data_IF_211821838654
#
_entry.id   IF_211821838654
#
_cell.length_a   1.000
_cell.length_b   1.000
_cell.length_c   1.000
_cell.angle_alpha   90.00
_cell.angle_beta   90.00
_cell.angle_gamma   90.00
#
_symmetry.space_group_name_H-M   'P 1'
#
loop_
_entity.id
_entity.type
_entity.pdbx_description
1 polymer ?
#
# COMPACT_ATOMS: atom_id res chain seq x y z
N UNK A 1 -11.93 -19.95 29.24
CA UNK A 1 -12.82 -21.41 29.47
C UNK A 1 -11.93 -22.64 28.27
N UNK A 2 -11.33 -23.31 29.87
CA UNK A 2 -10.79 -24.48 28.67
C UNK A 2 -12.42 -25.36 28.45
N UNK A 3 -12.07 -25.46 27.35
CA UNK A 3 -13.18 -25.86 26.29
C UNK A 3 -13.57 -28.10 26.45
N UNK A 4 -14.26 -28.11 26.80
CA UNK A 4 -14.26 -29.71 26.11
C UNK A 4 -13.98 -30.46 24.98
N UNK A 5 -12.64 -30.56 24.49
CA UNK A 5 -12.68 -31.39 23.04
C UNK A 5 -13.18 -33.04 23.71
N UNK A 6 -13.50 -33.34 24.55
CA UNK A 6 -13.87 -35.04 24.52
C UNK A 6 -15.50 -35.21 24.04
N UNK A 7 -15.84 -35.75 23.02
CA UNK A 7 -17.14 -35.87 22.58
C UNK A 7 -17.90 -36.86 23.24
N UNK A 8 -19.00 -36.73 23.40
CA UNK A 8 -20.14 -37.58 23.91
C UNK A 8 -19.63 -38.85 23.66
N UNK A 9 -19.90 -39.97 25.04
CA UNK A 9 -19.70 -41.16 24.42
C UNK A 9 -21.29 -41.90 23.94
N UNK A 10 -22.26 -42.13 22.63
CA UNK A 10 -23.32 -42.82 22.69
C UNK A 10 -23.52 -44.21 23.31
N UNK A 11 -24.22 -44.92 23.99
CA UNK A 11 -24.20 -46.12 24.33
C UNK A 11 -25.74 -46.82 23.67
N UNK A 12 -26.12 -47.76 23.58
CA UNK A 12 -27.35 -48.69 23.17
C UNK A 12 -27.85 -48.53 24.29
N UNK A 13 -29.40 -48.26 24.30
CA UNK A 13 -30.61 -48.33 25.39
C UNK A 13 -30.17 -47.13 26.12
N UNK A 14 -29.28 -46.12 25.94
CA UNK A 14 -29.40 -44.35 26.59
C UNK A 14 -30.34 -43.88 26.34
N UNK A 15 -30.91 -43.13 27.75
CA UNK A 15 -31.93 -42.27 27.67
C UNK A 15 -31.01 -41.26 27.01
N UNK A 16 -31.74 -40.13 26.56
CA UNK A 16 -31.19 -39.00 25.72
C UNK A 16 -31.51 -37.66 26.40
N UNK A 17 -30.43 -36.90 27.17
CA UNK A 17 -30.79 -35.89 27.94
C UNK A 17 -30.47 -34.85 27.15
N UNK A 18 -31.15 -33.41 27.46
CA UNK A 18 -30.29 -32.38 27.29
C UNK A 18 -29.07 -31.89 27.38
N UNK A 19 -28.29 -32.43 28.24
CA UNK A 19 -27.02 -32.19 28.88
C UNK A 19 -26.17 -32.90 28.37
N UNK A 20 -26.51 -34.24 27.26
CA UNK A 20 -25.96 -34.75 26.88
C UNK A 20 -25.94 -34.12 25.30
N UNK A 21 -26.47 -33.30 24.50
CA UNK A 21 -26.16 -32.66 23.37
C UNK A 21 -26.20 -31.34 23.39
N UNK A 22 -25.89 -30.72 24.53
CA UNK A 22 -25.21 -29.48 25.26
C UNK A 22 -23.53 -30.03 24.94
N UNK A 23 -23.50 -31.13 25.40
CA UNK A 23 -21.91 -31.90 25.84
C UNK A 23 -21.41 -31.96 24.49
N UNK A 24 -21.78 -32.71 23.45
CA UNK A 24 -22.13 -32.74 22.01
C UNK A 24 -21.59 -31.58 21.43
N UNK A 25 -22.47 -30.03 21.27
CA UNK A 25 -22.28 -29.27 21.08
C UNK A 25 -21.32 -28.53 21.38
N UNK A 26 -20.49 -28.53 22.48
CA UNK A 26 -19.75 -27.57 23.62
C UNK A 26 -18.67 -28.23 22.87
N UNK A 27 -18.48 -29.64 22.58
CA UNK A 27 -17.21 -30.23 22.04
C UNK A 27 -16.86 -29.73 20.70
N UNK A 28 -17.80 -29.96 20.06
CA UNK A 28 -18.05 -29.12 18.33
C UNK A 28 -17.74 -28.00 18.25
N UNK A 29 -17.97 -26.85 19.17
CA UNK A 29 -17.81 -25.65 18.83
C UNK A 29 -16.49 -25.50 19.68
N UNK A 30 -15.86 -26.34 20.26
CA UNK A 30 -14.31 -26.43 21.04
C UNK A 30 -13.46 -26.73 20.06
N UNK A 31 -13.59 -28.07 19.17
CA UNK A 31 -12.86 -28.64 18.12
C UNK A 31 -12.67 -27.39 16.99
N UNK A 32 -14.03 -26.63 16.86
CA UNK A 32 -13.67 -25.52 15.67
C UNK A 32 -13.42 -24.30 16.04
N UNK A 33 -13.45 -23.80 17.41
CA UNK A 33 -12.58 -22.64 17.81
C UNK A 33 -10.81 -23.17 18.03
N UNK A 34 -10.90 -24.75 18.11
CA UNK A 34 -9.23 -24.33 18.24
C UNK A 34 -8.87 -24.71 17.47
N UNK A 35 -9.36 -25.45 15.85
CA UNK A 35 -8.77 -25.18 14.67
C UNK A 35 -8.38 -23.81 13.97
N UNK A 36 -9.31 -23.01 14.37
CA UNK A 36 -8.80 -21.74 13.56
C UNK A 36 -7.82 -21.49 14.47
N UNK A 37 -7.70 -21.12 15.74
CA UNK A 37 -6.59 -21.00 16.71
C UNK A 37 -5.34 -21.41 16.17
N UNK A 38 -5.48 -22.96 16.01
CA UNK A 38 -4.16 -23.33 15.10
C UNK A 38 -3.49 -23.26 13.88
N UNK A 39 -4.30 -21.76 13.21
CA UNK A 39 -3.77 -21.37 11.92
C UNK A 39 -2.56 -20.22 11.73
N UNK A 40 -2.41 -19.89 13.71
CA UNK A 40 -0.64 -19.52 13.24
C UNK A 40 -1.44 -17.86 13.46
N UNK A 41 -2.38 -17.00 13.26
CA UNK A 41 -2.91 -15.75 13.07
C UNK A 41 -3.81 -15.51 14.16
N UNK A 42 -4.12 -14.57 14.54
CA UNK A 42 -5.47 -14.25 15.67
C UNK A 42 -6.75 -14.69 14.77
N UNK A 43 -7.20 -15.47 15.47
CA UNK A 43 -8.92 -15.72 15.36
C UNK A 43 -9.92 -14.77 16.00
N UNK A 44 -10.08 -13.52 16.14
CA UNK A 44 -10.90 -12.87 16.45
C UNK A 44 -11.09 -11.55 16.72
N UNK A 45 -11.83 -10.55 16.85
CA UNK A 45 -12.18 -9.86 16.28
C UNK A 45 -13.27 -9.33 15.11
N UNK A 46 -12.97 -7.70 14.53
CA UNK A 46 -14.40 -7.72 13.49
C UNK A 46 -14.36 -8.07 12.24
N UNK A 47 -14.73 -9.45 11.85
CA UNK A 47 -15.22 -9.84 10.49
C UNK A 47 -16.19 -9.05 9.63
N UNK A 48 -16.93 -8.52 9.88
CA UNK A 48 -18.02 -7.46 9.25
C UNK A 48 -18.87 -6.39 10.18
N UNK A 49 -18.42 -5.20 9.60
CA UNK A 49 -19.10 -4.07 10.63
C UNK A 49 -19.91 -2.75 10.14
N UNK A 50 -21.00 -2.58 9.86
CA UNK A 50 -21.78 -1.71 9.18
C UNK A 50 -23.03 -1.16 10.14
N UNK A 51 -22.89 0.50 10.12
CA UNK A 51 -23.40 1.30 11.10
C UNK A 51 -24.22 2.38 10.14
N UNK A 52 -24.67 2.83 10.70
CA UNK A 52 -25.79 3.94 9.74
C UNK A 52 -24.97 5.27 9.98
N UNK A 53 -24.11 5.65 9.03
CA UNK A 53 -23.83 6.91 8.81
C UNK A 53 -24.30 8.05 9.10
N UNK A 54 -25.72 8.34 8.83
CA UNK A 54 -26.26 9.05 8.71
C UNK A 54 -26.82 10.16 10.62
N UNK A 55 -27.35 8.76 10.89
CA UNK A 55 -27.43 8.89 12.69
C UNK A 55 -26.05 9.22 13.23
N UNK A 56 -24.75 9.02 13.30
CA UNK A 56 -23.47 9.13 13.47
C UNK A 56 -23.72 10.93 13.44
N UNK A 57 -23.72 11.50 12.58
CA UNK A 57 -23.80 13.02 12.15
C UNK A 57 -24.70 13.12 13.32
N UNK A 58 -25.99 12.90 13.77
CA UNK A 58 -27.04 13.25 14.58
C UNK A 58 -26.56 12.84 15.92
N UNK A 59 -25.36 12.38 16.27
CA UNK A 59 -24.85 11.63 17.94
C UNK A 59 -25.51 10.18 17.88
N UNK A 60 -26.06 9.68 17.38
CA UNK A 60 -26.67 7.89 17.03
C UNK A 60 -25.95 6.95 16.81
N UNK A 61 -25.07 6.11 17.56
CA UNK A 61 -24.38 5.33 16.87
C UNK A 61 -25.40 3.59 16.69
N UNK A 62 -25.77 3.35 15.57
CA UNK A 62 -26.80 2.01 15.41
C UNK A 62 -25.82 1.39 14.27
N UNK A 63 -25.76 -0.12 15.09
CA UNK A 63 -25.35 -1.14 13.95
C UNK A 63 -26.29 -1.90 13.20
N UNK A 64 -26.33 -1.86 12.05
CA UNK A 64 -26.75 -1.93 10.72
C UNK A 64 -26.97 -3.84 10.92
N UNK A 65 -25.47 -4.21 10.82
CA UNK A 65 -25.12 -5.64 10.59
C UNK A 65 -23.71 -5.61 10.93
N UNK A 66 -22.95 -6.70 11.81
CA UNK A 66 -21.91 -6.99 12.51
C UNK A 66 -21.89 -8.38 12.33
N UNK A 67 -20.66 -8.91 12.06
CA UNK A 67 -20.33 -10.27 12.24
C UNK A 67 -19.04 -9.98 13.03
N UNK A 68 -18.80 -10.58 14.13
CA UNK A 68 -17.79 -10.72 14.89
C UNK A 68 -17.70 -11.83 16.07
N UNK A 69 -16.05 -12.12 15.91
CA UNK A 69 -15.67 -13.61 16.74
C UNK A 69 -15.07 -12.60 17.96
N UNK A 70 -15.70 -13.22 19.38
CA UNK A 70 -14.89 -12.59 20.63
C UNK A 70 -13.93 -13.29 20.89
N UNK A 71 -12.67 -13.16 21.86
CA UNK A 71 -12.00 -13.77 21.88
C UNK A 71 -11.81 -15.01 22.59
N UNK A 72 -13.21 -15.12 23.08
CA UNK A 72 -13.40 -16.96 23.63
C UNK A 72 -13.47 -17.62 22.49
N UNK A 73 -13.74 -17.09 21.19
CA UNK A 73 -13.93 -17.84 20.10
C UNK A 73 -15.68 -17.75 19.69
N UNK A 74 -16.58 -16.94 20.42
CA UNK A 74 -17.91 -16.82 20.68
C UNK A 74 -18.17 -15.93 19.27
N UNK A 75 -19.03 -16.66 18.27
CA UNK A 75 -19.37 -16.28 16.82
C UNK A 75 -20.55 -15.46 17.56
N UNK A 76 -20.80 -14.26 16.83
CA UNK A 76 -22.11 -12.80 17.04
C UNK A 76 -22.19 -12.43 15.61
N UNK A 77 -23.41 -12.43 15.05
CA UNK A 77 -23.91 -12.09 13.98
C UNK A 77 -24.94 -11.03 14.09
N UNK A 78 -25.25 -9.98 13.96
CA UNK A 78 -26.18 -9.39 14.06
C UNK A 78 -26.64 -9.02 12.47
N UNK A 79 -28.08 -8.98 12.50
CA UNK A 79 -29.10 -9.40 13.36
C UNK A 79 -29.71 -11.31 13.06
N UNK A 80 -28.26 -12.03 12.98
CA UNK A 80 -28.79 -13.60 13.09
C UNK A 80 -28.67 -14.06 14.42
N UNK A 81 -27.53 -14.08 15.27
CA UNK A 81 -27.89 -14.64 16.34
C UNK A 81 -27.48 -13.33 17.72
N UNK A 82 -27.63 -12.33 17.26
CA UNK A 82 -27.50 -11.42 18.39
C UNK A 82 -28.15 -10.48 18.02
N UNK A 83 -28.76 -9.46 19.07
CA UNK A 83 -29.16 -8.30 19.08
C UNK A 83 -28.63 -7.13 19.69
N UNK A 84 -28.73 -5.65 19.08
CA UNK A 84 -27.99 -4.71 19.93
C UNK A 84 -29.33 -3.47 19.75
N UNK A 85 -28.82 -2.67 20.42
CA UNK A 85 -29.82 -1.26 20.84
C UNK A 85 -28.77 -0.17 20.33
N UNK A 86 -29.64 0.80 19.61
CA UNK A 86 -28.77 2.02 19.32
C UNK A 86 -28.25 2.87 20.66
N UNK A 87 -26.90 3.73 20.45
CA UNK A 87 -26.25 4.42 21.64
C UNK A 87 -26.21 5.60 21.07
N UNK A 88 -26.81 6.67 21.94
CA UNK A 88 -26.64 7.72 21.85
C UNK A 88 -24.85 8.48 22.36
N UNK A 89 -24.59 8.98 21.75
CA UNK A 89 -22.65 9.97 21.46
C UNK A 89 -22.92 11.32 22.39
N UNK A 90 -24.20 11.43 22.74
CA UNK A 90 -24.40 12.85 23.16
C UNK A 90 -24.27 12.41 24.71
N UNK A 91 -23.43 12.48 24.85
CA UNK A 91 -22.94 12.56 26.93
C UNK A 91 -22.40 14.03 26.90
N UNK A 92 -23.08 14.52 27.76
CA UNK A 92 -23.07 15.73 27.94
C UNK A 92 -21.84 15.73 29.00
N UNK A 93 -20.80 17.03 28.05
CA UNK A 93 -19.42 17.17 28.52
C UNK A 93 -18.32 16.48 27.92
N UNK A 94 -18.61 15.54 27.14
CA UNK A 94 -17.77 14.52 26.80
C UNK A 94 -17.48 15.01 24.82
N UNK A 95 -16.18 15.37 24.29
CA UNK A 95 -16.27 15.22 23.19
C UNK A 95 -15.58 13.89 22.60
N UNK A 96 -15.05 13.06 23.22
CA UNK A 96 -14.54 11.47 23.03
C UNK A 96 -15.37 10.71 23.46
N UNK A 97 -15.84 9.46 22.81
CA UNK A 97 -16.59 8.72 23.38
C UNK A 97 -16.02 7.15 22.51
N UNK A 98 -15.34 6.42 23.51
CA UNK A 98 -15.17 5.40 23.16
C UNK A 98 -16.20 4.46 23.13
N UNK A 99 -16.40 3.26 22.50
CA UNK A 99 -17.73 2.32 22.32
C UNK A 99 -17.12 1.11 22.68
N UNK A 100 -17.58 0.31 23.54
CA UNK A 100 -17.87 -0.87 24.23
C UNK A 100 -19.23 -2.15 23.20
N UNK A 101 -18.82 -3.04 23.11
CA UNK A 101 -19.94 -4.37 22.88
C UNK A 101 -19.46 -5.39 24.24
N UNK A 102 -21.19 -5.48 24.60
CA UNK A 102 -20.47 -6.58 26.09
C UNK A 102 -21.58 -7.00 25.47
N UNK A 103 -21.15 -8.38 25.80
CA UNK A 103 -22.06 -9.56 25.79
C UNK A 103 -22.72 -10.03 26.88
N UNK A 104 -24.10 -10.03 27.02
CA UNK A 104 -24.67 -9.54 28.63
C UNK A 104 -25.01 -10.89 28.94
N UNK A 105 -25.61 -11.63 28.12
CA UNK A 105 -25.99 -13.30 28.13
C UNK A 105 -27.06 -13.75 27.07
N UNK A 106 -28.10 -14.43 27.29
CA UNK A 106 -29.00 -15.31 26.69
C UNK A 106 -30.04 -14.05 26.49
N UNK A 107 -30.63 -13.78 25.16
CA UNK A 107 -32.24 -13.16 25.44
C UNK A 107 -33.27 -14.20 25.76
N UNK A 108 -33.87 -14.40 26.96
CA UNK A 108 -34.74 -15.07 27.29
C UNK A 108 -36.01 -15.20 25.98
N UNK A 109 -36.27 -15.71 25.61
CA UNK A 109 -37.76 -15.64 25.01
C UNK A 109 -38.88 -15.44 25.76
N UNK A 110 -39.35 -13.91 25.93
CA UNK A 110 -40.69 -13.87 26.01
C UNK A 110 -40.13 -12.03 27.00
N UNK A 111 -38.97 -11.39 26.72
CA UNK A 111 -39.00 -10.02 27.88
C UNK A 111 -38.51 -9.20 26.19
N UNK A 112 -40.46 -8.88 26.02
CA UNK A 112 -40.36 -7.77 24.88
C UNK A 112 -39.24 -6.54 25.79
N UNK A 113 -38.35 -6.39 24.87
CA UNK A 113 -37.56 -5.43 25.24
C UNK A 113 -38.10 -3.88 23.65
N UNK A 114 -38.69 -3.13 24.04
CA UNK A 114 -39.55 -2.26 22.90
C UNK A 114 -38.44 -2.12 21.38
N UNK A 115 -38.33 -2.81 20.80
CA UNK A 115 -37.50 -3.19 19.42
C UNK A 115 -38.05 -4.66 18.93
N UNK A 116 -39.98 -4.48 18.43
CA UNK A 116 -40.55 -5.94 18.36
C UNK A 116 -39.39 -6.66 17.10
N UNK A 117 -38.51 -7.78 17.78
CA UNK A 117 -38.26 -9.24 16.95
C UNK A 117 -39.14 -10.59 17.78
N UNK A 118 -40.10 -10.20 17.01
CA UNK A 118 -40.93 -11.63 17.11
C UNK A 118 -39.72 -12.51 16.38
N UNK A 119 -39.37 -13.67 17.84
CA UNK A 119 -38.91 -15.10 17.26
C UNK A 119 -39.88 -15.24 16.14
N UNK A 120 -39.27 -15.45 14.98
CA UNK A 120 -40.17 -16.38 14.24
C UNK A 120 -40.36 -18.06 14.61
N UNK A 121 -41.21 -18.08 15.26
CA UNK A 121 -41.70 -19.70 15.78
C UNK A 121 -42.10 -20.25 14.28
N UNK A 122 -40.90 -20.70 13.62
CA UNK A 122 -40.54 -21.99 13.17
C UNK A 122 -40.85 -23.22 13.61
N UNK A 123 -41.98 -23.38 13.72
CA UNK A 123 -42.56 -24.88 14.65
C UNK A 123 -41.44 -24.31 16.52
N UNK A 124 -42.01 -25.31 16.86
CA UNK A 124 -41.46 -25.45 18.51
C UNK A 124 -40.06 -25.58 19.35
N UNK A 125 -39.08 -24.77 18.61
CA UNK A 125 -37.76 -24.96 18.70
C UNK A 125 -37.48 -23.21 18.80
N UNK A 126 -36.71 -23.31 19.84
CA UNK A 126 -36.34 -22.17 20.91
C UNK A 126 -34.72 -21.71 20.82
N UNK A 127 -34.69 -20.91 19.97
CA UNK A 127 -33.00 -20.60 19.54
C UNK A 127 -32.74 -19.70 20.75
N UNK A 128 -31.33 -19.76 21.01
CA UNK A 128 -30.27 -18.82 21.67
C UNK A 128 -29.91 -17.76 20.76
N UNK A 129 -30.20 -16.51 21.23
CA UNK A 129 -29.78 -15.00 20.44
C UNK A 129 -29.51 -14.39 22.11
N UNK A 130 -28.32 -14.04 21.65
CA UNK A 130 -27.35 -13.19 22.54
C UNK A 130 -28.06 -11.58 22.53
N UNK A 131 -28.24 -10.73 23.80
CA UNK A 131 -27.84 -9.65 24.11
C UNK A 131 -26.85 -8.82 23.92
N UNK A 132 -26.44 -8.11 23.14
CA UNK A 132 -25.89 -7.46 22.97
C UNK A 132 -25.78 -5.43 23.79
N UNK A 133 -24.99 -5.02 24.33
CA UNK A 133 -24.94 -3.93 25.08
C UNK A 133 -23.53 -2.94 24.30
N UNK A 134 -24.02 -1.61 24.01
CA UNK A 134 -23.17 -1.32 23.89
C UNK A 134 -22.88 0.25 24.73
N UNK A 135 -21.63 0.57 25.09
CA UNK A 135 -22.04 1.18 26.27
C UNK A 135 -20.31 2.05 25.83
N UNK A 136 -20.01 3.22 27.00
CA UNK A 136 -19.20 4.01 26.77
C UNK A 136 -18.17 3.73 27.78
N UNK A 137 -18.62 2.76 28.46
CA UNK A 137 -17.76 2.37 29.67
C UNK A 137 -17.34 0.88 29.18
N UNK A 138 -15.74 0.95 29.74
CA UNK A 138 -14.98 -0.58 29.55
C UNK A 138 -16.08 -1.73 30.31
N UNK A 139 -16.20 -1.65 31.71
CA UNK A 139 -17.06 -2.48 32.35
C UNK A 139 -18.57 -2.15 32.45
N UNK A 140 -19.27 -3.32 32.11
CA UNK A 140 -20.87 -3.45 31.90
C UNK A 140 -20.91 -4.57 32.91
N UNK A 141 -21.81 -4.63 34.33
CA UNK A 141 -22.34 -5.63 35.35
C UNK A 141 -23.05 -6.56 34.25
N UNK A 142 -22.65 -7.75 34.25
CA UNK A 142 -23.43 -9.16 34.16
C UNK A 142 -22.94 -9.59 32.64
N UNK A 143 -21.83 -8.76 32.07
CA UNK A 143 -20.88 -8.85 30.60
C UNK A 143 -20.25 -9.60 31.17
N UNK A 144 -19.99 -11.01 29.96
CA UNK A 144 -19.15 -11.89 30.50
C UNK A 144 -17.96 -11.75 29.21
N UNK A 145 -18.06 -11.24 28.43
CA UNK A 145 -17.25 -10.60 27.38
C UNK A 145 -17.27 -8.83 27.14
N UNK A 146 -16.05 -8.49 26.68
CA UNK A 146 -16.19 -7.43 26.06
C UNK A 146 -15.22 -6.77 25.41
N UNK A 147 -15.86 -6.30 24.00
CA UNK A 147 -14.54 -5.75 23.08
C UNK A 147 -14.56 -4.28 22.49
N UNK A 148 -13.84 -3.66 22.56
CA UNK A 148 -13.88 -2.61 22.22
C UNK A 148 -14.09 -2.40 20.81
N UNK A 149 -15.29 -1.24 19.93
CA UNK A 149 -15.89 -1.42 18.62
C UNK A 149 -14.87 -0.34 18.04
N UNK A 150 -15.28 0.95 18.52
CA UNK A 150 -14.64 2.57 18.08
C UNK A 150 -14.54 3.46 18.89
N UNK A 151 -13.85 4.30 18.71
CA UNK A 151 -14.12 5.41 18.94
C UNK A 151 -14.16 6.75 18.43
N UNK A 152 -14.90 7.15 18.87
CA UNK A 152 -15.97 8.61 18.17
C UNK A 152 -15.49 9.79 19.04
N UNK A 153 -15.26 10.87 18.05
CA UNK A 153 -14.62 12.40 18.41
C UNK A 153 -16.01 13.51 17.41
N UNK A 154 -16.27 14.20 18.53
CA UNK A 154 -16.52 16.00 17.59
C UNK A 154 -15.84 16.79 16.79
N UNK A 155 -15.54 16.65 15.84
CA UNK A 155 -14.87 18.36 15.21
C UNK A 155 -15.64 19.33 15.99
N UNK A 156 -15.15 20.54 15.20
CA UNK A 156 -14.91 21.56 15.38
C UNK A 156 -16.17 22.13 15.52
N UNK A 157 -17.03 21.37 14.46
CA UNK A 157 -18.31 21.88 14.14
C UNK A 157 -19.45 21.08 14.69
N UNK A 158 -19.11 20.24 16.04
CA UNK A 158 -19.98 19.54 16.79
C UNK A 158 -20.27 18.32 15.87
N UNK A 159 -19.96 17.75 14.84
CA UNK A 159 -20.89 16.33 13.99
C UNK A 159 -19.75 15.48 14.90
N UNK A 160 -20.23 14.81 15.14
CA UNK A 160 -19.77 13.37 15.40
C UNK A 160 -19.34 12.43 13.98
N UNK A 161 -17.84 11.71 14.35
CA UNK A 161 -17.32 11.46 13.16
C UNK A 161 -16.28 9.89 13.97
N UNK A 162 -15.68 9.10 13.38
CA UNK A 162 -15.05 7.62 13.85
C UNK A 162 -13.67 8.41 13.78
N UNK A 163 -12.90 8.32 15.04
CA UNK A 163 -11.14 8.50 14.86
C UNK A 163 -10.07 7.33 14.35
N UNK A 164 -9.71 7.55 13.59
CA UNK A 164 -8.79 6.94 12.93
C UNK A 164 -7.68 6.49 13.80
N UNK A 165 -7.50 7.02 15.06
CA UNK A 165 -6.06 6.38 15.67
C UNK A 165 -6.66 4.92 16.84
N UNK A 166 -7.85 4.96 16.12
CA UNK A 166 -7.78 3.77 17.32
C UNK A 166 -8.71 2.51 15.82
N UNK A 167 -8.41 1.34 15.99
CA UNK A 167 -8.77 0.49 14.91
C UNK A 167 -8.90 -1.20 16.02
N UNK A 168 -10.16 -1.31 15.84
CA UNK A 168 -10.20 -2.58 16.51
C UNK A 168 -9.78 -3.80 15.93
N UNK A 169 -9.51 -4.92 16.83
CA UNK A 169 -9.26 -5.91 16.21
C UNK A 169 -10.01 -6.38 14.82
N UNK A 170 -9.45 -6.52 13.82
CA UNK A 170 -10.10 -7.34 12.28
C UNK A 170 -9.81 -8.42 12.09
N UNK A 171 -10.75 -9.27 11.58
CA UNK A 171 -10.46 -10.21 10.87
C UNK A 171 -10.50 -10.12 9.58
N UNK A 172 -11.02 -9.65 9.01
CA UNK A 172 -10.92 -9.28 7.57
C UNK A 172 -10.90 -7.33 7.20
N UNK A 173 -9.83 -7.25 6.74
CA UNK A 173 -9.82 -5.51 5.67
C UNK A 173 -10.94 -5.64 4.59
N UNK A 174 -11.91 -4.59 4.57
CA UNK A 174 -12.38 -3.72 3.57
C UNK A 174 -14.18 -4.65 4.00
N UNK A 175 -14.13 -4.70 5.11
CA UNK A 175 -15.37 -5.00 5.43
C UNK A 175 -16.01 -4.50 6.49
N UNK A 176 -15.45 -3.56 6.43
CA UNK A 176 -15.66 -2.51 7.91
C UNK A 176 -15.33 -0.86 7.76
N UNK A 177 -15.69 0.41 7.93
CA UNK A 177 -15.33 1.45 7.71
C UNK A 177 -13.61 1.22 8.16
N UNK A 178 -12.93 0.75 8.96
CA UNK A 178 -11.21 0.83 9.16
C UNK A 178 -10.45 0.44 8.02
N UNK A 179 -9.17 1.17 8.21
CA UNK A 179 -8.22 1.10 7.30
C UNK A 179 -8.74 1.74 5.63
N UNK A 180 -10.24 1.52 5.18
CA UNK A 180 -10.34 2.21 3.81
C UNK A 180 -10.12 3.09 3.29
N UNK A 181 -9.73 4.46 4.53
CA UNK A 181 -9.21 5.79 4.31
C UNK A 181 -8.14 5.97 4.09
N UNK A 182 -7.10 5.20 5.03
CA UNK A 182 -5.79 4.91 4.32
C UNK A 182 -5.22 4.42 3.52
N UNK A 183 -5.68 3.07 2.97
CA UNK A 183 -5.25 2.63 1.76
C UNK A 183 -5.55 3.58 0.70
N UNK A 184 -7.08 4.30 0.52
CA UNK A 184 -7.47 5.28 -0.15
C UNK A 184 -6.38 6.41 -0.48
N UNK A 185 -5.92 6.70 0.62
CA UNK A 185 -4.57 7.42 0.28
C UNK A 185 -3.49 7.39 -0.27
N UNK A 186 -3.30 6.04 1.09
CA UNK A 186 -1.94 5.42 0.09
C UNK A 186 -1.79 4.54 -1.03
N UNK A 187 -3.33 4.76 -1.97
CA UNK A 187 -3.37 4.12 -3.37
C UNK A 187 -2.84 5.53 -4.23
N UNK A 188 -3.67 6.60 -4.01
CA UNK A 188 -2.98 8.12 -4.39
C UNK A 188 -1.39 8.53 -4.74
N UNK A 189 -1.21 7.71 -3.50
CA UNK A 189 0.72 7.81 -3.40
C UNK A 189 1.53 7.49 -4.39
N UNK A 190 1.09 5.73 -4.43
CA UNK A 190 1.14 4.62 -4.54
C UNK A 190 1.38 5.16 -6.11
N UNK A 191 0.35 5.71 -7.11
CA UNK A 191 0.20 5.58 -8.08
C UNK A 191 1.27 7.00 -8.93
N UNK A 192 1.27 8.33 -7.53
CA UNK A 192 2.08 9.28 -7.84
C UNK A 192 3.65 8.48 -8.16
N UNK A 193 4.09 7.69 -7.16
CA UNK A 193 5.50 6.75 -6.98
C UNK A 193 5.36 6.28 -8.25
N UNK A 194 4.55 5.01 -8.65
CA UNK A 194 4.67 4.93 -10.13
C UNK A 194 5.07 6.05 -11.03
N UNK A 195 4.06 6.56 -11.32
CA UNK A 195 4.70 7.76 -12.50
C UNK A 195 5.91 7.98 -12.75
N UNK A 196 6.69 8.04 -11.47
CA UNK A 196 7.40 9.04 -11.06
C UNK A 196 9.18 7.93 -11.19
N UNK A 197 8.78 6.47 -10.83
CA UNK A 197 9.65 5.26 -10.92
C UNK A 197 9.25 5.23 -12.64
N UNK A 198 8.44 5.60 -13.41
CA UNK A 198 8.56 4.95 -15.06
C UNK A 198 9.41 6.08 -15.13
N UNK A 199 9.73 7.37 -15.30
CA UNK A 199 10.04 8.96 -15.83
C UNK A 199 11.82 8.17 -15.31
N UNK A 200 11.67 7.82 -14.11
CA UNK A 200 13.14 7.19 -13.49
C UNK A 200 14.23 6.02 -14.26
N UNK A 201 12.94 5.17 -14.51
CA UNK A 201 13.25 3.94 -15.55
C UNK A 201 13.92 4.20 -16.91
N UNK A 202 12.83 5.06 -17.63
CA UNK A 202 13.33 5.92 -19.03
C UNK A 202 14.90 7.05 -18.77
N UNK A 203 15.28 7.12 -17.51
CA UNK A 203 17.01 7.95 -17.52
C UNK A 203 17.62 7.27 -17.57
N UNK A 204 17.43 5.40 -17.33
CA UNK A 204 18.43 4.63 -17.53
C UNK A 204 18.70 3.85 -18.42
N UNK A 205 19.86 4.11 -18.73
CA UNK A 205 20.36 3.27 -20.20
C UNK A 205 21.09 1.86 -19.96
N UNK A 206 20.99 1.17 -19.03
CA UNK A 206 21.16 -0.32 -18.36
C UNK A 206 21.50 -0.49 -17.37
N UNK A 207 21.87 -1.79 -17.00
CA UNK A 207 22.73 -1.95 -15.50
C UNK A 207 21.87 -1.88 -14.73
N UNK A 208 22.69 -1.94 -13.27
CA UNK A 208 21.80 -1.89 -11.49
C UNK A 208 21.06 -0.87 -11.64
N UNK A 209 21.21 0.17 -11.82
CA UNK A 209 20.49 1.19 -11.78
C UNK A 209 18.72 0.68 -12.26
N UNK A 210 18.60 0.23 -13.67
CA UNK A 210 17.69 0.06 -14.15
C UNK A 210 17.23 -0.94 -13.95
N UNK A 211 17.79 -1.81 -13.26
CA UNK A 211 17.45 -3.48 -12.55
C UNK A 211 16.63 -3.37 -11.21
N UNK A 212 17.01 -1.86 -10.62
CA UNK A 212 16.52 -1.36 -9.17
C UNK A 212 15.55 -0.96 -9.68
N UNK A 213 14.86 0.00 -10.48
CA UNK A 213 13.70 0.58 -10.68
C UNK A 213 12.68 -0.40 -11.11
N UNK A 214 13.35 -1.20 -12.27
CA UNK A 214 12.37 -2.48 -12.23
C UNK A 214 12.11 -3.28 -11.48
N UNK A 215 12.46 -3.62 -10.38
CA UNK A 215 12.28 -4.50 -9.24
C UNK A 215 11.09 -3.65 -8.80
N UNK A 216 11.41 -2.56 -8.15
CA UNK A 216 10.62 -1.16 -7.79
C UNK A 216 9.00 -1.17 -7.82
N UNK A 217 9.32 -1.57 -9.53
CA UNK A 217 7.82 -1.23 -10.84
C UNK A 217 7.39 -2.37 -10.63
N UNK A 218 7.64 -3.20 -9.92
CA UNK A 218 7.53 -5.05 -9.92
C UNK A 218 6.36 -4.97 -8.30
N UNK A 219 7.02 -4.03 -7.30
CA UNK A 219 6.33 -4.47 -6.06
C UNK A 219 5.36 -3.41 -5.96
N UNK A 220 5.49 -2.29 -6.52
CA UNK A 220 4.69 -1.35 -6.86
C UNK A 220 3.03 -1.96 -7.51
N UNK A 221 3.72 -2.43 -8.63
CA UNK A 221 2.17 -3.36 -9.72
C UNK A 221 1.59 -4.32 -8.47
N UNK A 222 2.36 -5.10 -7.44
CA UNK A 222 1.71 -6.26 -7.18
C UNK A 222 1.02 -5.55 -5.76
N UNK A 223 1.66 -4.53 -5.32
CA UNK A 223 0.45 -3.55 -3.85
C UNK A 223 -0.53 -2.94 -4.52
N UNK A 224 -0.32 -2.45 -5.98
CA UNK A 224 -1.58 -2.19 -6.51
C UNK A 224 -2.74 -3.59 -6.97
N UNK A 225 -2.59 -4.31 -7.44
CA UNK A 225 -3.03 -5.30 -7.49
C UNK A 225 -4.08 -5.87 -6.57
N UNK A 226 -2.65 -5.88 -4.85
CA UNK A 226 -3.64 -6.00 -3.90
C UNK A 226 -4.72 -5.28 -3.34
N UNK A 227 -4.05 -4.17 -3.23
CA UNK A 227 -5.40 -2.71 -2.66
C UNK A 227 -6.84 -3.10 -4.20
N UNK A 228 -6.43 -2.99 -5.63
CA UNK A 228 -7.62 -3.89 -6.66
C UNK A 228 -8.56 -4.59 -5.56
N UNK A 229 -7.67 -6.27 -5.30
CA UNK A 229 -8.57 -7.15 -4.83
C UNK A 229 -9.31 -7.05 -3.25
N UNK A 230 -9.15 -5.76 -2.35
CA UNK A 230 -9.79 -5.66 -1.33
C UNK A 230 -11.11 -4.47 -1.53
N UNK A 231 -11.03 -3.69 -2.70
CA UNK A 231 -12.20 -2.89 -3.40
C UNK A 231 -12.69 -4.24 -4.05
N UNK A 232 -12.53 -5.28 -4.30
CA UNK A 232 -13.09 -6.04 -5.29
C UNK A 232 -13.88 -6.81 -4.28
N UNK A 233 -13.82 -7.08 -3.49
CA UNK A 233 -14.66 -7.89 -2.25
C UNK A 233 -13.27 -9.31 -2.19
N UNK A 234 -12.65 -9.27 -2.21
CA UNK A 234 -11.62 -10.18 -2.06
C UNK A 234 -11.27 -9.66 -0.47
N UNK A 235 -11.68 -10.11 0.76
CA UNK A 235 -11.24 -9.83 1.92
C UNK A 235 -9.90 -10.33 2.24
N UNK A 236 -9.09 -9.49 3.09
CA UNK A 236 -8.25 -10.42 3.65
C UNK A 236 -7.79 -10.10 5.48
N UNK A 237 -7.17 -11.41 5.79
CA UNK A 237 -7.02 -11.13 7.12
C UNK A 237 -5.78 -9.79 7.49
N UNK A 238 -5.86 -8.85 8.33
CA UNK A 238 -4.37 -7.54 8.62
C UNK A 238 -3.51 -8.64 8.42
N UNK A 239 -3.06 -9.02 9.36
CA UNK A 239 -1.94 -9.72 9.17
C UNK A 239 -1.06 -9.78 7.55
N UNK A 240 -1.93 -10.35 6.88
CA UNK A 240 -1.30 -10.49 5.70
C UNK A 240 -1.36 -8.79 4.62
N UNK A 241 -2.05 -8.53 5.34
CA UNK A 241 -2.05 -6.66 4.40
C UNK A 241 -0.73 -6.25 5.31
N UNK A 242 -0.93 -6.47 6.27
CA UNK A 242 0.93 -5.79 6.92
C UNK A 242 1.81 -6.46 6.30
N UNK A 243 2.21 -7.47 6.57
CA UNK A 243 2.81 -8.25 5.64
C UNK A 243 3.21 -7.74 4.40
N UNK A 244 2.08 -7.75 3.67
CA UNK A 244 2.48 -7.29 2.00
C UNK A 244 3.41 -5.97 2.14
N UNK A 245 2.38 -4.82 3.26
CA UNK A 245 2.88 -3.42 3.21
C UNK A 245 4.23 -3.80 3.29
N UNK A 246 4.87 -4.46 4.52
CA UNK A 246 6.30 -4.34 4.85
C UNK A 246 6.97 -4.87 4.10
N UNK A 247 7.11 -5.69 3.43
CA UNK A 247 7.85 -6.32 1.67
C UNK A 247 7.92 -5.06 0.69
N UNK A 248 7.08 -4.54 0.57
CA UNK A 248 6.79 -3.58 -0.45
C UNK A 248 7.79 -2.27 0.11
N UNK A 249 7.32 -1.81 1.74
CA UNK A 249 8.70 -1.11 1.82
C UNK A 249 10.35 -1.19 2.13
N UNK A 250 10.49 -2.50 1.83
CA UNK A 250 11.98 -3.00 1.21
C UNK A 250 12.49 -3.07 0.57
N UNK A 251 11.67 -3.43 -0.46
CA UNK A 251 11.85 -2.85 -1.88
C UNK A 251 12.27 -1.52 -2.32
N UNK A 252 11.41 -0.56 -1.93
CA UNK A 252 11.10 0.93 -1.59
C UNK A 252 12.57 1.20 -1.07
N UNK A 253 13.15 1.12 0.13
CA UNK A 253 14.18 1.03 0.67
C UNK A 253 15.28 0.54 -0.43
N UNK A 254 14.93 -0.45 -0.56
CA UNK A 254 16.28 -0.71 -1.65
C UNK A 254 16.66 -0.01 -2.98
N UNK A 255 15.48 0.52 -3.46
CA UNK A 255 14.89 1.39 -4.55
C UNK A 255 16.22 2.45 -4.11
N UNK A 256 15.47 3.43 -2.84
CA UNK A 256 16.18 4.69 -2.48
C UNK A 256 17.68 4.33 -2.05
N UNK A 257 18.46 3.31 -1.93
CA UNK A 257 19.98 2.73 -1.20
C UNK A 257 19.41 2.83 0.38
N UNK A 258 18.19 3.18 0.98
CA UNK A 258 17.99 3.19 2.22
C UNK A 258 17.87 2.68 2.76
N UNK A 259 18.77 2.03 4.38
CA UNK A 259 18.23 0.97 5.26
C UNK A 259 17.24 1.07 5.42
N UNK A 260 16.31 0.15 5.40
CA UNK A 260 14.82 0.00 6.08
C UNK A 260 15.30 0.00 7.21
N UNK A 261 14.32 0.39 8.36
CA UNK A 261 14.48 0.91 10.19
C UNK A 261 13.30 0.10 10.68
N UNK A 262 11.99 0.30 10.01
CA UNK A 262 10.46 -0.60 10.12
C UNK A 262 10.45 -1.93 10.23
N UNK A 263 11.46 -2.77 10.15
CA UNK A 263 11.30 -4.32 9.59
C UNK A 263 10.87 -4.79 10.50
N UNK A 264 11.48 -4.77 11.63
CA UNK A 264 11.40 -5.51 13.22
C UNK A 264 10.10 -5.05 13.99
N UNK A 265 9.42 -4.51 13.81
CA UNK A 265 8.09 -4.20 14.77
C UNK A 265 7.32 -5.15 14.33
N UNK A 266 6.78 -6.07 15.33
CA UNK A 266 6.28 -6.78 15.00
C UNK A 266 4.47 -6.71 14.67
N UNK A 267 3.46 -7.74 14.29
CA UNK A 267 2.37 -7.49 13.96
C UNK A 267 1.47 -7.13 15.74
N UNK A 268 0.72 -6.61 16.04
CA UNK A 268 -0.13 -6.71 17.41
C UNK A 268 -1.76 -6.21 16.72
N UNK A 269 -1.92 -7.06 16.58
CA UNK A 269 -3.53 -7.33 16.64
C UNK A 269 -4.98 -6.90 17.21
N UNK A 270 -4.28 -6.37 18.56
CA UNK A 270 -5.09 -5.38 19.66
C UNK A 270 -4.48 -3.99 19.33
N UNK A 271 -3.33 -3.72 18.31
CA UNK A 271 -3.34 -2.16 17.89
C UNK A 271 -2.88 -2.35 16.57
N UNK A 272 -3.92 -2.30 15.54
CA UNK A 272 -4.17 -2.02 14.31
C UNK A 272 -3.94 -0.91 13.79
N UNK A 273 -4.18 0.31 14.76
CA UNK A 273 -4.28 1.63 13.91
C UNK A 273 -2.58 2.07 14.08
N UNK A 274 -1.44 1.22 15.36
CA UNK A 274 -0.48 1.56 15.40
C UNK A 274 0.71 0.74 14.80
N UNK A 275 0.21 -0.30 14.21
CA UNK A 275 0.64 -0.94 13.14
C UNK A 275 0.85 -0.42 11.56
N UNK A 276 -0.34 -0.12 11.70
CA UNK A 276 -0.43 0.15 9.83
C UNK A 276 -0.06 1.88 9.80
N UNK A 277 -0.06 2.27 11.26
CA UNK A 277 1.05 3.84 10.99
C UNK A 277 2.59 3.56 10.89
N UNK A 278 2.46 2.97 11.82
CA UNK A 278 4.29 2.10 11.81
C UNK A 278 4.85 1.82 10.07
N UNK A 279 4.21 1.28 9.60
CA UNK A 279 4.19 0.67 8.32
C UNK A 279 4.04 2.23 6.95
N UNK A 280 3.19 2.45 6.98
CA UNK A 280 2.10 3.32 5.59
C UNK A 280 3.27 5.09 5.91
N UNK A 281 3.44 5.09 7.04
CA UNK A 281 3.99 6.35 7.65
C UNK A 281 5.42 6.65 6.91
N UNK A 282 6.42 5.80 7.32
CA UNK A 282 7.62 5.35 6.58
C UNK A 282 7.38 5.26 5.21
N UNK A 283 7.17 4.39 4.48
CA UNK A 283 6.55 4.49 3.34
C UNK A 283 5.97 5.09 2.36
N UNK A 284 5.31 6.08 3.12
CA UNK A 284 4.73 7.17 2.50
C UNK A 284 5.83 8.14 2.11
N UNK A 285 6.79 8.15 3.16
CA UNK A 285 7.50 9.16 3.29
C UNK A 285 8.72 8.95 1.99
N UNK A 286 8.96 7.59 2.47
CA UNK A 286 9.80 7.03 1.27
C UNK A 286 9.50 7.44 -0.11
N UNK A 287 8.73 6.96 -0.41
CA UNK A 287 7.67 7.39 -1.65
C UNK A 287 8.11 8.74 -2.06
N UNK A 288 8.15 9.81 -1.55
CA UNK A 288 8.08 10.93 -1.64
C UNK A 288 9.40 11.06 -2.70
N UNK A 289 9.15 11.81 -3.68
CA UNK A 289 10.60 12.34 -4.72
C UNK A 289 11.51 12.81 -4.07
N UNK A 290 12.35 12.31 -4.06
CA UNK A 290 13.69 12.93 -3.91
C UNK A 290 14.00 13.15 -5.23
N UNK A 291 13.93 14.47 -6.34
CA UNK A 291 14.73 14.67 -6.92
C UNK A 291 16.34 14.36 -7.19
N UNK A 292 16.21 12.95 -8.07
CA UNK A 292 17.22 12.36 -8.51
C UNK A 292 17.71 13.28 -9.79
N UNK A 293 18.63 13.92 -9.73
CA UNK A 293 19.24 14.26 -11.08
C UNK A 293 19.80 13.45 -11.60
N UNK A 294 19.26 12.83 -12.91
CA UNK A 294 19.50 11.80 -13.62
C UNK A 294 21.16 12.58 -14.07
N UNK A 295 22.43 11.45 -14.09
CA UNK A 295 23.01 12.12 -14.41
C UNK A 295 23.00 11.75 -16.30
N UNK A 296 22.30 11.95 -16.50
CA UNK A 296 22.33 11.31 -17.79
C UNK A 296 21.42 11.65 -18.45
N UNK A 297 21.55 12.43 -19.81
CA UNK A 297 20.33 13.87 -20.64
C UNK A 297 20.03 12.97 -21.60
N UNK A 298 19.01 12.46 -21.72
CA UNK A 298 18.68 12.05 -23.24
C UNK A 298 18.69 12.96 -23.90
N UNK A 299 18.94 12.77 -25.59
CA UNK A 299 18.61 13.83 -26.46
C UNK A 299 17.57 12.84 -27.58
N UNK A 300 16.20 14.07 -27.38
CA UNK A 300 15.39 13.72 -28.52
C UNK A 300 15.28 14.10 -29.56
N UNK A 301 14.72 13.31 -30.70
CA UNK A 301 14.86 13.59 -31.93
C UNK A 301 13.81 14.38 -32.43
N UNK A 302 13.64 15.13 -33.01
CA UNK A 302 13.14 16.25 -33.34
C UNK A 302 13.27 16.86 -34.88
N UNK A 303 12.21 16.87 -35.95
CA UNK A 303 12.80 17.87 -36.80
C UNK A 303 14.26 17.78 -38.00
N UNK A 304 14.42 15.73 -37.82
CA UNK A 304 15.36 15.26 -38.06
C UNK A 304 16.73 16.01 -37.49
N UNK A 305 16.45 16.59 -36.21
CA UNK A 305 17.72 16.47 -35.24
C UNK A 305 17.40 15.77 -34.28
N UNK A 306 18.90 15.13 -33.52
CA UNK A 306 18.76 14.99 -32.17
C UNK A 306 19.27 15.91 -31.46
N UNK A 307 18.36 16.75 -30.55
CA UNK A 307 19.06 17.76 -29.93
C UNK A 307 18.54 17.85 -28.01
N UNK A 308 19.39 18.45 -27.32
CA UNK A 308 19.01 18.40 -26.17
C UNK A 308 18.93 19.90 -25.43
N UNK A 309 18.43 20.55 -24.43
CA UNK A 309 18.70 21.18 -24.17
C UNK A 309 19.10 21.23 -22.34
N UNK A 310 20.61 21.66 -22.26
CA UNK A 310 21.48 21.49 -21.44
C UNK A 310 21.25 22.16 -20.01
N UNK A 311 21.39 21.60 -18.77
CA UNK A 311 21.37 22.24 -17.78
C UNK A 311 22.36 23.07 -17.18
N UNK A 312 22.49 24.38 -16.71
CA UNK A 312 23.39 25.38 -16.10
C UNK A 312 24.22 24.80 -15.53
N UNK A 313 23.77 23.70 -14.86
CA UNK A 313 25.47 22.87 -14.24
C UNK A 313 26.44 22.15 -14.99
N UNK A 314 25.76 22.37 -16.15
CA UNK A 314 26.80 21.76 -17.16
C UNK A 314 28.14 22.73 -17.59
N UNK A 315 28.18 23.98 -16.85
CA UNK A 315 29.09 24.48 -17.34
C UNK A 315 30.29 24.51 -16.13
N UNK A 316 30.05 24.05 -15.01
CA UNK A 316 30.66 22.85 -14.32
C UNK A 316 31.47 22.01 -14.06
N UNK A 317 31.30 21.16 -15.53
CA UNK A 317 31.23 19.79 -15.22
C UNK A 317 32.94 19.89 -15.74
N UNK A 318 33.40 19.05 -15.12
CA UNK A 318 34.81 18.56 -15.39
C UNK A 318 35.11 17.84 -16.81
N UNK A 319 34.32 17.44 -17.38
CA UNK A 319 34.06 15.85 -17.97
C UNK A 319 32.63 15.94 -18.68
N UNK A 320 32.39 15.86 -19.85
CA UNK A 320 31.13 15.26 -20.40
C UNK A 320 31.70 14.71 -21.69
N UNK A 321 30.68 13.61 -21.69
CA UNK A 321 30.58 12.70 -22.44
C UNK A 321 29.38 12.70 -23.32
N UNK A 322 29.41 12.15 -24.63
CA UNK A 322 27.96 11.43 -25.64
C UNK A 322 28.16 9.81 -25.27
N UNK A 323 26.57 9.61 -24.87
CA UNK A 323 26.97 8.37 -24.79
C UNK A 323 25.93 7.48 -25.73
N UNK A 324 26.57 6.67 -26.45
CA UNK A 324 25.56 5.78 -27.55
C UNK A 324 25.06 4.63 -27.06
N UNK A 325 23.97 4.30 -26.90
CA UNK A 325 23.54 2.73 -26.91
C UNK A 325 22.88 2.56 -27.98
N UNK A 326 23.49 1.09 -28.12
CA UNK A 326 23.06 -0.02 -29.46
C UNK A 326 22.35 -0.52 -29.14
N UNK A 327 21.56 -0.80 -29.83
CA UNK A 327 20.38 -2.25 -30.12
C UNK A 327 21.16 -3.56 -30.09
N UNK A 328 22.11 -3.29 -30.63
CA UNK A 328 23.55 -4.64 -30.93
C UNK A 328 24.74 -4.43 -30.25
N UNK A 329 25.13 -5.19 -29.10
CA UNK A 329 26.19 -5.13 -29.17
C UNK A 329 27.76 -5.22 -30.09
N UNK A 330 27.74 -5.97 -30.75
CA UNK A 330 28.29 -6.33 -31.85
C UNK A 330 28.37 -5.15 -32.86
N UNK A 331 27.64 -4.06 -32.68
CA UNK A 331 27.30 -2.65 -33.97
C UNK A 331 28.59 -2.21 -33.52
N UNK A 332 29.61 -1.29 -34.11
CA UNK A 332 30.99 -0.73 -34.13
C UNK A 332 29.78 0.68 -35.00
N UNK A 333 30.10 1.29 -33.96
CA UNK A 333 29.95 3.15 -34.02
C UNK A 333 31.21 4.06 -34.19
N UNK A 334 30.73 4.64 -35.51
CA UNK A 334 31.94 5.78 -35.54
C UNK A 334 30.94 6.72 -35.95
N UNK A 335 31.31 8.17 -35.12
CA UNK A 335 30.75 9.07 -34.90
C UNK A 335 31.78 10.42 -35.81
N UNK A 336 32.68 9.87 -36.62
CA UNK A 336 33.74 10.77 -37.16
C UNK A 336 33.00 11.75 -37.60
N UNK A 337 31.56 11.20 -38.71
CA UNK A 337 31.25 12.22 -40.07
C UNK A 337 29.98 13.25 -39.07
N UNK A 338 29.93 12.83 -37.52
CA UNK A 338 29.05 13.46 -36.79
C UNK A 338 29.31 15.00 -36.71
N UNK A 339 28.42 15.94 -36.68
CA UNK A 339 28.74 17.27 -36.35
C UNK A 339 28.19 17.64 -35.36
N UNK A 340 28.76 17.48 -34.32
CA UNK A 340 27.70 18.40 -33.23
C UNK A 340 28.21 19.97 -32.98
N UNK A 341 27.10 20.86 -32.68
CA UNK A 341 27.04 21.84 -32.33
C UNK A 341 25.83 22.22 -31.60
N UNK A 342 25.64 23.56 -31.01
CA UNK A 342 24.98 24.13 -30.30
C UNK A 342 23.32 24.65 -31.31
N UNK A 343 22.65 24.04 -30.69
CA UNK A 343 20.93 24.11 -31.81
C UNK A 343 20.70 25.36 -32.88
N UNK A 344 21.46 26.25 -32.43
CA UNK A 344 21.37 27.80 -33.72
C UNK A 344 22.43 27.54 -34.72
N UNK A 345 23.40 26.66 -34.10
CA UNK A 345 24.60 27.04 -35.00
C UNK A 345 24.74 25.60 -35.91
N UNK A 346 23.94 24.77 -35.87
CA UNK A 346 24.39 23.04 -36.09
C UNK A 346 23.81 23.25 -37.67
N UNK A 347 22.98 24.51 -38.14
CA UNK A 347 22.87 24.37 -40.11
C UNK A 347 24.16 25.42 -40.64
N UNK A 348 24.40 26.18 -39.91
CA UNK A 348 25.99 27.00 -40.55
C UNK A 348 26.84 25.77 -40.42
N UNK A 349 26.89 24.88 -39.51
CA UNK A 349 28.25 24.12 -38.94
C UNK A 349 28.49 23.21 -40.21
N UNK A 350 27.35 22.78 -40.41
CA UNK A 350 26.76 21.99 -41.74
C UNK A 350 27.03 22.49 -43.16
N UNK A 351 26.49 23.35 -43.13
CA UNK A 351 26.08 24.11 -44.72
C UNK A 351 27.77 24.77 -45.02
N UNK A 352 28.90 25.35 -44.17
CA UNK A 352 30.25 25.71 -44.19
C UNK A 352 31.20 24.38 -43.85
N UNK A 353 30.63 23.33 -43.79
CA UNK A 353 31.73 21.79 -43.84
C UNK A 353 32.54 22.60 -42.33
N UNK A 354 32.67 22.77 -41.53
CA UNK A 354 32.75 23.17 -40.39
C UNK A 354 33.10 21.86 -39.65
N UNK A 355 33.75 21.59 -38.44
CA UNK A 355 34.56 20.40 -37.61
C UNK A 355 33.14 20.38 -36.38
N UNK A 356 32.80 21.33 -36.26
CA UNK A 356 31.86 21.01 -35.28
C UNK A 356 32.26 21.11 -33.73
N UNK A 357 31.67 20.74 -32.82
CA UNK A 357 32.25 19.78 -31.42
C UNK A 357 33.01 18.84 -31.58
N UNK A 358 34.31 18.55 -31.03
CA UNK A 358 35.20 17.13 -31.28
C UNK A 358 35.01 16.11 -30.57
N UNK A 359 34.87 14.62 -30.93
CA UNK A 359 34.58 13.73 -30.17
C UNK A 359 36.30 12.69 -30.04
N UNK A 360 36.00 12.14 -28.88
CA UNK A 360 37.03 11.46 -28.69
C UNK A 360 36.72 10.15 -28.30
N UNK A 361 36.72 8.98 -28.70
CA UNK A 361 36.30 7.94 -28.21
C UNK A 361 36.89 7.04 -27.26
N UNK A 362 36.66 6.88 -26.18
CA UNK A 362 36.89 6.18 -24.74
C UNK A 362 36.82 4.92 -24.76
N UNK A 363 37.61 4.33 -24.67
CA UNK A 363 37.56 2.32 -24.56
C UNK A 363 36.74 1.98 -22.89
N UNK A 364 37.11 2.42 -22.11
CA UNK A 364 36.49 2.90 -20.60
C UNK A 364 37.21 3.54 -20.06
N UNK A 365 35.84 4.61 -19.64
CA UNK A 365 36.14 5.38 -18.56
C UNK A 365 36.34 4.78 -16.87
N UNK A 366 37.16 5.53 -16.19
CA UNK A 366 36.95 5.04 -14.74
C UNK A 366 35.57 4.81 -13.87
N UNK A 367 34.78 6.03 -14.07
CA UNK A 367 33.24 5.50 -13.84
C UNK A 367 32.08 4.59 -14.45
N UNK A 368 32.81 3.47 -15.27
CA UNK A 368 31.75 2.55 -15.96
C UNK A 368 30.87 1.70 -15.41
N UNK A 369 30.78 1.56 -13.76
CA UNK A 369 29.98 0.36 -12.99
C UNK A 369 28.78 0.22 -13.54
N UNK A 370 28.10 1.20 -13.98
CA UNK A 370 26.76 0.95 -14.25
C UNK A 370 26.29 1.02 -16.14
N UNK A 371 27.33 0.78 -16.75
CA UNK A 371 26.86 1.00 -18.23
C UNK A 371 27.41 -0.61 -18.39
N UNK A 372 26.53 -1.24 -19.59
CA UNK A 372 27.04 -2.51 -20.16
C UNK A 372 27.90 -2.12 -21.60
N UNK A 373 28.02 -3.58 -22.23
CA UNK A 373 28.39 -3.54 -23.17
C UNK A 373 27.97 -2.88 -24.73
N UNK A 374 26.81 -2.52 -24.45
CA UNK A 374 26.03 -1.90 -25.49
C UNK A 374 26.08 -0.32 -25.45
N UNK A 375 27.00 0.42 -24.21
CA UNK A 375 27.18 1.61 -24.67
C UNK A 375 28.77 2.29 -24.67
N UNK A 376 28.70 2.88 -26.09
CA UNK A 376 30.11 3.37 -26.59
C UNK A 376 30.00 4.84 -26.04
N UNK A 377 31.20 5.53 -25.11
CA UNK A 377 31.32 6.25 -25.04
C UNK A 377 31.91 7.63 -25.60
N UNK A 378 32.19 8.55 -25.78
CA UNK A 378 32.27 9.87 -26.77
C UNK A 378 32.50 10.65 -25.90
N UNK A 379 33.74 11.25 -25.59
CA UNK A 379 34.57 12.10 -24.34
C UNK A 379 34.15 13.52 -25.33
N UNK A 380 33.71 14.65 -25.12
CA UNK A 380 33.45 16.12 -25.60
C UNK A 380 34.69 16.41 -25.72
N UNK A 381 35.33 16.84 -26.53
CA UNK A 381 36.83 17.60 -26.54
C UNK A 381 36.21 19.31 -26.54
N UNK A 382 36.92 20.02 -25.36
CA UNK A 382 36.86 21.64 -25.33
C UNK A 382 37.26 22.06 -26.80
N UNK A 383 36.47 23.46 -26.73
CA UNK A 383 36.49 24.05 -28.15
C UNK A 383 35.93 25.09 -28.49
N UNK A 384 36.43 26.18 -29.28
CA UNK A 384 34.73 27.10 -29.39
C UNK A 384 33.76 26.93 -29.88
N UNK A 385 33.25 25.83 -30.79
CA UNK A 385 31.68 25.47 -30.89
C UNK A 385 31.46 24.76 -29.47
N UNK A 386 32.31 24.11 -28.53
CA UNK A 386 31.83 23.58 -27.70
C UNK A 386 31.26 24.54 -26.21
N UNK A 387 32.49 26.02 -26.02
CA UNK A 387 31.64 27.15 -25.97
C UNK A 387 30.46 27.96 -26.24
N UNK A 388 29.99 27.97 -27.19
CA UNK A 388 28.99 28.11 -27.71
C UNK A 388 27.93 27.56 -27.26
N UNK A 389 27.84 25.84 -27.40
CA UNK A 389 27.22 25.13 -26.69
C UNK A 389 26.98 25.25 -25.29
N UNK A 390 27.55 25.31 -24.67
CA UNK A 390 27.26 25.63 -23.33
C UNK A 390 27.13 27.28 -22.81
N UNK A 391 27.41 28.06 -23.58
CA UNK A 391 26.30 29.61 -23.57
C UNK A 391 25.21 29.63 -24.12
N UNK A 392 24.79 29.02 -25.41
CA UNK A 392 23.28 28.61 -25.05
C UNK A 392 22.52 27.31 -24.42
N UNK A 393 23.40 26.54 -23.66
CA UNK A 393 22.92 26.12 -23.16
C UNK A 393 21.93 24.78 -23.59
N UNK A 394 22.91 24.57 -25.33
CA UNK A 394 21.82 23.48 -26.24
C UNK A 394 22.85 22.91 -27.30
N UNK A 395 22.62 21.82 -27.45
CA UNK A 395 23.46 20.66 -28.24
C UNK A 395 22.45 20.00 -28.89
N UNK A 396 23.08 20.10 -30.41
CA UNK A 396 22.47 18.72 -31.46
C UNK A 396 23.08 18.41 -32.43
N UNK A 397 22.49 17.47 -33.34
CA UNK A 397 23.45 17.00 -34.46
C UNK A 397 21.86 16.23 -35.70
N UNK A 398 22.67 16.06 -36.55
CA UNK A 398 21.44 15.33 -37.61
C UNK A 398 21.76 14.12 -37.67
N UNK A 399 20.43 13.08 -37.97
CA UNK A 399 20.66 11.91 -38.16
C UNK A 399 21.07 11.83 -39.31
N UNK A 400 21.71 10.32 -39.00
CA UNK A 400 22.42 9.66 -40.31
C UNK A 400 21.64 8.31 -40.54
N UNK A 401 22.02 7.60 -41.16
CA UNK A 401 21.67 6.72 -41.87
C UNK A 401 22.23 5.29 -40.37
N UNK A 402 23.35 5.57 -40.48
CA UNK A 402 24.00 4.97 -39.51
C UNK A 402 23.91 4.84 -38.06
N UNK A 403 22.79 5.67 -37.69
CA UNK A 403 22.35 6.17 -36.28
C UNK A 403 21.02 5.77 -35.50
N UNK A 404 20.41 4.78 -36.72
CA UNK A 404 19.08 3.98 -36.70
C UNK A 404 19.05 2.96 -35.43
N UNK A 405 18.65 3.17 -34.67
CA UNK A 405 18.47 1.76 -33.32
C UNK A 405 19.35 2.35 -32.81
N UNK A 406 19.83 3.38 -32.41
CA UNK A 406 20.81 4.21 -31.24
C UNK A 406 20.23 5.14 -30.66
N UNK A 407 20.10 5.16 -29.04
CA UNK A 407 19.93 6.24 -28.02
C UNK A 407 21.19 7.05 -28.13
N UNK A 408 20.98 8.30 -27.90
CA UNK A 408 22.02 9.19 -27.08
C UNK A 408 21.76 10.28 -26.09
N UNK A 409 22.54 9.92 -25.05
CA UNK A 409 22.93 10.64 -24.02
C UNK A 409 23.60 11.60 -23.80
N UNK A 410 23.91 12.72 -23.24
CA UNK A 410 25.26 13.42 -22.38
C UNK A 410 25.14 12.83 -21.04
N UNK A 411 26.49 12.97 -20.96
CA UNK A 411 27.06 12.23 -19.35
C UNK A 411 27.68 13.37 -18.81
N UNK A 412 27.70 13.79 -17.84
CA UNK A 412 28.81 14.96 -16.81
C UNK A 412 29.06 14.25 -15.63
N UNK A 413 30.61 14.53 -15.68
CA UNK A 413 31.04 14.38 -14.17
C UNK A 413 32.20 15.70 -13.97
#
# INVERSE_FOLDING_TARGET
MAGKLARVRWQMGQTLLPEQFQAQEEALVTDTIMRFRMSGIPAYGIAALKWNETLISEGVFSIQAMALVMPSGLLLDVPGNATTSPFNLNIPGTVKVPLYCHVVGEASPGEEGEGGWEAQEEGTISRVVYQLIISSEQSQPGAFETIKLAEFEKDPEGIWGVRRDFIPPLLQVGTSPFLMSEFDEFGEALELFQYNLALDAASYLSGAGLFRVEQCLKGVYQTQRFLANLRSQVHMHPYYVYEALKTFYIEVCFYKSVVPEHIASPYRHDELAACFQEILGPLKNQMKLVEVESPYLPLRFRDGLYQIELPPEMREAKEVYLLVQKSQVSKVVSLEDIKLASISRISLVHRLALQGIPLEKVDQPSFQHSFGPEVDFFRIIEGEEWDHALSELSLSFYDQPQLKEMDFYIYRR
#
